data_IF_418181275820
#
_entry.id   IF_418181275820
#
_cell.length_a   1.000
_cell.length_b   1.000
_cell.length_c   1.000
_cell.angle_alpha   90.00
_cell.angle_beta   90.00
_cell.angle_gamma   90.00
#
_symmetry.space_group_name_H-M   'P 1'
#
loop_
_entity.id
_entity.type
_entity.pdbx_description
1 polymer ?
#
# COMPACT_ATOMS: atom_id res chain seq x y z
N UNK A 1 2.00 -20.51 10.81
CA UNK A 1 0.77 -19.45 10.54
C UNK A 1 1.11 -18.68 8.86
N UNK A 2 0.37 -18.37 8.76
CA UNK A 2 0.31 -17.65 7.07
C UNK A 2 0.79 -15.99 7.41
N UNK A 3 1.57 -15.72 6.81
CA UNK A 3 1.72 -13.98 7.11
C UNK A 3 1.86 -13.36 5.55
N UNK A 4 0.90 -12.19 5.87
CA UNK A 4 1.36 -11.49 4.45
C UNK A 4 2.55 -10.29 5.29
N UNK A 5 3.53 -10.31 4.14
CA UNK A 5 4.59 -9.54 4.40
C UNK A 5 4.57 -7.78 3.41
N UNK A 6 4.32 -6.58 4.26
CA UNK A 6 4.18 -5.42 3.35
C UNK A 6 5.35 -5.03 2.54
N UNK A 7 5.34 -3.50 2.05
CA UNK A 7 6.93 -3.59 1.64
C UNK A 7 7.27 -2.18 2.60
N UNK A 8 8.23 -1.53 1.75
CA UNK A 8 8.80 -0.14 2.36
C UNK A 8 9.73 -0.37 3.26
N UNK A 9 10.75 0.69 4.18
CA UNK A 9 11.89 0.54 4.45
C UNK A 9 11.28 0.18 6.26
N UNK A 10 10.14 0.40 6.60
CA UNK A 10 9.88 0.32 7.89
C UNK A 10 9.59 -1.85 8.09
N UNK A 11 9.52 -2.08 6.96
CA UNK A 11 9.28 -3.54 7.28
C UNK A 11 10.41 -4.34 7.21
N UNK A 12 11.08 -3.88 6.49
CA UNK A 12 12.83 -4.45 6.82
C UNK A 12 13.18 -4.40 7.98
N UNK A 13 12.78 -3.55 9.02
CA UNK A 13 12.95 -3.92 10.47
C UNK A 13 11.65 -4.89 11.22
N UNK A 14 10.96 -4.96 10.68
CA UNK A 14 9.65 -5.63 11.13
C UNK A 14 9.88 -7.30 10.80
N UNK A 15 10.42 -7.39 9.40
CA UNK A 15 11.13 -9.04 9.14
C UNK A 15 12.43 -9.56 10.24
N UNK A 16 12.98 -8.61 10.14
CA UNK A 16 14.46 -8.81 11.08
C UNK A 16 13.76 -9.42 12.53
N UNK A 17 12.94 -8.52 13.13
CA UNK A 17 12.14 -9.50 14.56
C UNK A 17 11.33 -10.21 14.07
N UNK A 18 10.67 -10.83 12.63
CA UNK A 18 10.57 -12.01 12.78
C UNK A 18 11.12 -12.82 12.79
N UNK A 19 12.41 -12.87 11.84
CA UNK A 19 13.23 -13.54 12.19
C UNK A 19 13.89 -14.11 13.35
N UNK A 20 14.20 -13.47 14.15
CA UNK A 20 14.69 -13.42 15.83
C UNK A 20 13.43 -14.42 16.51
N UNK A 21 12.17 -13.98 16.41
CA UNK A 21 11.01 -14.92 16.41
C UNK A 21 11.00 -15.99 16.02
N UNK A 22 11.16 -16.37 14.78
CA UNK A 22 11.06 -17.92 14.27
C UNK A 22 11.79 -18.66 15.34
N UNK A 23 13.47 -18.57 15.00
CA UNK A 23 14.83 -18.84 16.10
C UNK A 23 14.33 -19.23 17.11
N UNK A 24 14.02 -18.15 18.08
CA UNK A 24 13.62 -18.42 19.43
C UNK A 24 12.59 -19.10 19.95
N UNK A 25 11.35 -19.32 18.81
CA UNK A 25 10.23 -19.86 19.30
C UNK A 25 9.82 -21.21 18.46
N UNK A 26 10.42 -21.49 17.26
CA UNK A 26 10.59 -22.69 16.28
C UNK A 26 9.09 -22.87 15.68
N UNK A 27 9.15 -21.54 15.36
CA UNK A 27 7.55 -20.76 14.80
C UNK A 27 7.37 -21.24 12.79
N UNK A 28 6.45 -22.27 12.60
CA UNK A 28 6.62 -22.41 11.17
C UNK A 28 5.61 -21.43 10.25
N UNK A 29 6.17 -20.30 9.90
CA UNK A 29 5.86 -19.36 9.30
C UNK A 29 6.22 -19.42 7.35
N UNK A 30 4.67 -19.37 7.15
CA UNK A 30 4.39 -18.73 5.53
C UNK A 30 4.13 -17.57 5.09
N UNK A 31 5.17 -17.07 4.28
CA UNK A 31 5.53 -15.30 4.14
C UNK A 31 4.92 -15.47 2.73
N UNK A 32 3.95 -14.53 2.78
CA UNK A 32 3.61 -14.00 1.31
C UNK A 32 3.91 -12.73 0.68
N UNK A 33 4.53 -12.28 0.33
CA UNK A 33 5.10 -11.23 -0.28
C UNK A 33 3.49 -9.79 -0.59
N UNK A 34 4.07 -8.76 -0.65
CA UNK A 34 2.93 -7.85 -1.39
C UNK A 34 3.60 -7.02 -2.60
N UNK A 35 5.27 -7.64 -2.89
CA UNK A 35 6.06 -6.64 -3.82
C UNK A 35 7.12 -7.67 -4.09
N UNK A 36 7.76 -7.45 -5.21
CA UNK A 36 9.31 -7.84 -5.39
C UNK A 36 10.25 -7.62 -4.35
N UNK A 37 9.69 -6.43 -3.68
CA UNK A 37 11.06 -6.27 -2.62
C UNK A 37 10.68 -6.77 -1.18
N UNK A 38 9.34 -7.13 -1.24
CA UNK A 38 8.96 -8.21 0.44
C UNK A 38 9.64 -9.77 -0.13
N UNK A 39 9.17 -10.13 -0.97
CA UNK A 39 9.76 -11.30 -1.46
C UNK A 39 11.61 -11.66 -1.48
N UNK A 40 12.07 -10.80 -1.76
CA UNK A 40 13.23 -10.78 -1.70
C UNK A 40 13.93 -10.53 -0.16
N UNK A 41 12.95 -10.20 0.78
CA UNK A 41 12.91 -9.72 1.97
C UNK A 41 13.09 -11.13 2.34
N UNK A 42 11.71 -11.64 2.38
CA UNK A 42 11.89 -12.92 2.68
C UNK A 42 12.58 -14.19 2.50
N UNK A 43 12.96 -14.42 1.41
CA UNK A 43 13.81 -15.14 0.70
C UNK A 43 15.78 -15.07 1.31
N UNK A 44 16.08 -13.80 1.55
CA UNK A 44 17.02 -13.27 2.18
C UNK A 44 17.40 -13.66 3.75
N UNK A 45 16.14 -13.52 4.04
CA UNK A 45 16.29 -14.03 5.87
C UNK A 45 15.76 -15.39 5.89
N UNK A 46 15.38 -16.20 5.00
CA UNK A 46 15.34 -17.80 4.82
C UNK A 46 14.30 -18.23 5.77
N UNK A 47 13.18 -17.17 5.27
CA UNK A 47 11.51 -17.58 5.32
C UNK A 47 10.86 -18.18 4.59
N UNK A 48 9.90 -18.94 4.87
CA UNK A 48 9.70 -19.88 3.77
C UNK A 48 8.59 -18.83 2.74
N UNK A 49 8.78 -18.53 1.80
CA UNK A 49 7.73 -18.09 0.89
C UNK A 49 6.95 -18.78 0.87
N UNK A 50 5.30 -17.90 0.29
CA UNK A 50 4.63 -18.37 -0.44
C UNK A 50 3.55 -17.51 -1.13
N UNK A 51 2.42 -17.37 -1.98
CA UNK A 51 1.57 -16.92 -2.80
C UNK A 51 0.20 -17.38 -2.19
N UNK A 52 -0.35 -15.88 -2.84
CA UNK A 52 -2.29 -16.36 -2.17
C UNK A 52 -2.29 -17.70 -3.85
N UNK A 53 -2.20 -18.09 -4.10
CA UNK A 53 -2.65 -19.37 -5.19
C UNK A 53 -2.91 -20.24 -4.03
N UNK A 54 -1.38 -20.95 -3.66
CA UNK A 54 -1.33 -21.72 -2.66
C UNK A 54 -1.94 -21.35 -1.03
N UNK A 55 -1.86 -19.81 -0.51
CA UNK A 55 -2.53 -19.71 0.76
C UNK A 55 -3.52 -18.22 0.54
N UNK A 56 -4.92 -18.85 0.11
CA UNK A 56 -5.45 -17.51 -0.43
C UNK A 56 -6.27 -16.68 0.84
N UNK A 57 -5.88 -17.25 1.76
CA UNK A 57 -6.32 -17.21 3.21
C UNK A 57 -4.74 -17.07 4.47
N UNK A 58 -4.81 -15.87 4.69
CA UNK A 58 -4.18 -15.18 6.51
C UNK A 58 -4.04 -15.24 7.42
N UNK A 59 -3.55 -15.75 8.21
CA UNK A 59 -3.64 -15.27 9.71
C UNK A 59 -3.78 -13.41 10.40
N UNK A 60 -2.94 -12.96 9.61
CA UNK A 60 -2.07 -12.05 9.64
C UNK A 60 -1.56 -11.38 8.32
N UNK A 61 -1.71 -9.65 8.05
CA UNK A 61 -0.42 -9.42 7.54
C UNK A 61 -0.11 -8.10 8.25
N UNK A 62 1.45 -7.84 8.12
CA UNK A 62 2.05 -6.95 8.65
C UNK A 62 2.14 -5.70 7.42
N UNK A 63 2.15 -4.38 7.48
CA UNK A 63 2.61 -3.01 6.45
C UNK A 63 2.50 -2.28 7.01
N UNK A 64 3.47 -1.13 6.26
CA UNK A 64 3.78 0.11 6.51
C UNK A 64 2.78 1.29 5.81
N UNK A 65 2.91 2.77 6.59
CA UNK A 65 1.75 3.33 5.87
C UNK A 65 2.80 4.65 5.65
N UNK A 66 2.64 5.38 4.52
CA UNK A 66 2.98 7.00 4.44
C UNK A 66 2.82 7.84 4.85
N UNK A 67 1.08 7.32 5.26
CA UNK A 67 0.39 8.31 6.26
C UNK A 67 -0.76 7.75 7.36
N UNK A 68 -1.00 7.79 8.41
CA UNK A 68 -2.02 7.72 9.17
C UNK A 68 -2.76 8.97 9.55
N UNK A 69 -4.02 8.65 9.34
CA UNK A 69 -4.77 9.53 10.17
C UNK A 69 -5.65 9.24 11.59
N UNK A 70 -6.37 9.69 12.03
CA UNK A 70 -7.30 9.75 13.92
C UNK A 70 -8.02 8.59 13.06
N UNK A 71 -9.15 8.65 12.32
CA UNK A 71 -9.74 7.57 12.06
C UNK A 71 -9.17 6.26 11.27
N UNK A 72 -7.89 6.01 11.38
CA UNK A 72 -7.47 4.93 10.86
C UNK A 72 -7.11 4.71 9.20
N UNK A 73 -7.62 5.66 8.95
CA UNK A 73 -7.40 5.66 7.34
C UNK A 73 -5.80 5.93 7.04
N UNK A 74 -5.30 5.30 5.95
CA UNK A 74 -3.98 5.69 5.43
C UNK A 74 -3.80 5.94 4.34
N UNK A 75 -3.03 6.38 4.03
CA UNK A 75 -2.22 6.91 2.96
C UNK A 75 -1.30 5.85 2.74
N UNK A 76 -1.36 4.96 1.63
CA UNK A 76 -0.18 4.07 0.95
C UNK A 76 0.17 4.07 -0.46
N UNK A 77 1.45 3.12 -1.07
CA UNK A 77 1.47 3.37 -2.26
C UNK A 77 3.07 4.69 -2.80
N UNK A 78 3.51 5.00 -1.71
CA UNK A 78 4.68 5.68 -1.51
C UNK A 78 5.91 4.64 -2.56
N UNK A 79 6.07 3.17 -2.49
CA UNK A 79 6.64 2.71 -3.15
C UNK A 79 6.05 2.01 -4.68
N UNK A 80 4.88 2.50 -4.98
CA UNK A 80 3.73 2.11 -5.69
C UNK A 80 3.85 0.25 -5.73
N UNK A 81 3.56 -0.08 -5.00
CA UNK A 81 3.14 -1.66 -4.29
C UNK A 81 1.92 -1.82 -3.88
N UNK A 82 0.84 -0.89 -3.64
CA UNK A 82 -0.41 -0.84 -2.91
C UNK A 82 -1.13 -1.28 -3.42
N UNK A 83 -1.64 -1.82 -4.88
CA UNK A 83 -2.32 -3.29 -5.21
C UNK A 83 -2.13 -4.31 -4.69
N UNK A 84 -1.18 -4.93 -4.61
CA UNK A 84 -0.15 -5.94 -3.95
C UNK A 84 -0.70 -5.88 -2.59
N UNK A 85 -0.23 -4.84 -1.67
CA UNK A 85 -0.22 -4.65 -0.30
C UNK A 85 -2.08 -5.11 -0.14
N UNK A 86 -2.56 -4.29 -0.88
CA UNK A 86 -4.30 -4.31 -0.21
C UNK A 86 -5.13 -6.12 -0.90
N UNK A 87 -4.68 -6.45 -1.72
CA UNK A 87 -4.95 -7.86 -1.88
C UNK A 87 -4.37 -8.72 -0.88
N UNK A 88 -3.36 -8.58 -0.53
CA UNK A 88 -2.78 -9.21 0.60
C UNK A 88 -3.53 -9.38 1.71
N UNK A 89 -3.65 -7.79 2.20
CA UNK A 89 -4.27 -7.15 3.15
C UNK A 89 -5.68 -8.06 3.72
N UNK A 90 -6.48 -7.85 2.26
CA UNK A 90 -7.89 -8.68 1.94
C UNK A 90 -8.16 -10.27 2.23
N UNK A 91 -7.12 -10.85 1.79
CA UNK A 91 -7.20 -12.18 2.33
C UNK A 91 -6.44 -12.62 3.91
N UNK A 92 -6.45 -11.51 4.52
CA UNK A 92 -5.58 -11.41 5.78
C UNK A 92 -6.90 -11.03 7.02
N UNK A 93 -6.41 -12.18 7.95
CA UNK A 93 -7.83 -11.84 9.18
C UNK A 93 -7.99 -10.56 9.80
N UNK A 94 -6.06 -10.55 10.32
CA UNK A 94 -6.07 -9.29 10.85
C UNK A 94 -5.22 -8.60 10.22
N UNK A 95 -5.05 -6.84 9.93
CA UNK A 95 -4.06 -6.26 9.54
C UNK A 95 -3.28 -5.06 10.46
N UNK A 96 -1.79 -5.42 10.62
CA UNK A 96 -1.04 -4.80 11.72
C UNK A 96 -0.51 -3.53 10.94
N UNK A 97 -0.54 -2.21 11.17
CA UNK A 97 -0.11 -1.38 10.36
C UNK A 97 1.34 -0.74 11.44
N UNK A 98 2.31 -0.68 10.97
CA UNK A 98 3.71 -0.29 11.59
C UNK A 98 3.99 1.30 11.20
N UNK A 99 4.41 1.87 11.05
CA UNK A 99 4.71 3.30 10.93
C UNK A 99 5.86 4.26 12.13
N UNK A 100 6.34 5.08 11.47
CA UNK A 100 6.77 5.99 12.60
C UNK A 100 6.17 6.99 12.61
N UNK A 101 6.21 8.00 13.64
CA UNK A 101 5.45 9.16 14.57
C UNK A 101 5.13 9.89 13.92
N UNK A 102 6.49 10.30 12.43
CA UNK A 102 6.24 11.21 11.66
C UNK A 102 5.19 11.19 10.46
N UNK A 103 4.48 9.77 10.51
CA UNK A 103 3.09 8.98 9.90
C UNK A 103 2.37 9.47 10.29
N UNK A 104 1.81 10.21 11.57
CA UNK A 104 0.98 9.96 12.48
C UNK A 104 -0.03 12.16 11.75
N UNK A 105 -1.25 11.65 11.90
CA UNK A 105 -2.01 12.77 11.41
C UNK A 105 -3.28 13.32 12.05
N UNK A 106 -3.49 14.48 11.99
CA UNK A 106 -4.90 14.88 12.64
C UNK A 106 -6.00 14.05 11.09
N UNK A 107 -5.31 14.30 10.29
CA UNK A 107 -6.18 14.31 8.82
C UNK A 107 -4.93 14.04 7.72
N UNK A 108 -5.47 13.30 6.91
CA UNK A 108 -4.86 12.74 5.57
C UNK A 108 -3.98 14.08 4.83
N UNK A 109 -2.88 13.91 4.27
CA UNK A 109 -2.25 14.68 3.33
C UNK A 109 -1.63 15.88 4.21
N UNK A 110 -1.49 16.26 5.72
CA UNK A 110 -0.77 16.78 6.53
C UNK A 110 1.13 16.86 6.63
N UNK A 111 1.35 15.00 6.75
CA UNK A 111 2.35 15.06 6.37
C UNK A 111 3.18 14.50 4.89
N UNK A 112 1.84 13.64 4.00
CA UNK A 112 2.16 13.56 3.11
C UNK A 112 1.75 13.90 2.14
N UNK A 113 2.92 14.83 1.35
CA UNK A 113 2.46 15.92 0.31
C UNK A 113 2.76 15.30 -0.86
N UNK A 114 2.80 14.18 -0.90
CA UNK A 114 3.19 13.61 -2.73
C UNK A 114 2.35 13.56 -3.55
N UNK A 115 1.14 13.50 -3.02
CA UNK A 115 -0.45 13.33 -3.38
C UNK A 115 -0.85 11.32 -3.29
N UNK A 116 -1.96 11.76 -3.28
CA UNK A 116 -2.72 10.01 -3.02
C UNK A 116 -2.55 9.40 -4.43
N UNK A 117 -1.56 7.70 -3.79
CA UNK A 117 -0.89 7.14 -5.02
C UNK A 117 -2.30 6.13 -5.63
N UNK A 118 -2.55 6.25 -7.01
CA UNK A 118 -3.51 5.66 -7.96
C UNK A 118 -2.96 4.75 -8.78
N UNK A 119 -3.37 3.67 -9.05
CA UNK A 119 -2.70 2.90 -10.02
C UNK A 119 -3.60 2.56 -11.06
N UNK A 120 -3.40 2.76 -12.23
CA UNK A 120 -4.21 2.74 -13.71
C UNK A 120 -2.88 2.45 -14.43
N UNK A 121 -4.44 1.90 -15.33
CA UNK A 121 -3.77 1.09 -17.12
C UNK A 121 -3.26 1.98 -18.02
N UNK A 122 -1.61 1.78 -18.00
CA UNK A 122 -1.11 2.98 -19.19
C UNK A 122 -2.12 3.46 -20.18
N UNK A 123 -2.82 2.81 -20.53
CA UNK A 123 -3.91 4.15 -21.76
C UNK A 123 -4.82 4.49 -21.38
N UNK A 124 -5.13 4.52 -20.32
CA UNK A 124 -6.20 5.67 -19.27
C UNK A 124 -5.65 6.49 -18.33
N UNK A 125 -4.44 7.04 -18.31
CA UNK A 125 -4.32 7.64 -17.12
C UNK A 125 -4.91 9.14 -17.54
N UNK A 126 -4.85 9.80 -18.45
CA UNK A 126 -5.26 10.76 -19.15
C UNK A 126 -6.69 10.83 -18.76
N UNK A 127 -7.45 10.03 -19.46
CA UNK A 127 -9.15 10.15 -18.98
C UNK A 127 -9.26 10.12 -17.71
N UNK A 128 -8.76 9.12 -17.12
CA UNK A 128 -8.77 9.19 -15.03
C UNK A 128 -8.15 9.98 -14.87
N UNK A 129 -7.35 10.69 -14.81
CA UNK A 129 -6.93 11.66 -14.31
C UNK A 129 -7.51 13.19 -14.44
N UNK A 130 -8.37 13.38 -15.52
CA UNK A 130 -9.10 14.22 -16.02
C UNK A 130 -10.42 14.07 -15.19
N UNK A 131 -10.98 13.11 -14.97
CA UNK A 131 -12.47 12.78 -14.59
C UNK A 131 -12.25 12.48 -12.92
N UNK A 132 -10.75 12.42 -11.86
CA UNK A 132 -10.72 12.79 -10.84
C UNK A 132 -10.73 14.61 -11.40
N UNK A 133 -10.18 15.32 -11.73
CA UNK A 133 -10.00 16.59 -11.54
C UNK A 133 -11.59 17.42 -11.92
N UNK A 134 -12.71 16.52 -12.27
CA UNK A 134 -13.84 17.01 -12.82
C UNK A 134 -14.61 16.68 -11.21
N UNK A 135 -14.50 15.50 -11.10
CA UNK A 135 -15.84 14.68 -10.00
C UNK A 135 -15.33 15.08 -8.73
N UNK A 136 -14.24 14.77 -8.14
CA UNK A 136 -13.55 14.73 -6.94
C UNK A 136 -12.50 16.55 -6.65
N UNK A 137 -12.27 17.12 -7.72
CA UNK A 137 -11.68 18.25 -7.58
C UNK A 137 -9.66 17.70 -7.83
N UNK A 138 -8.52 18.76 -7.50
CA UNK A 138 -7.41 19.06 -7.73
C UNK A 138 -6.84 17.94 -8.67
N UNK A 139 -5.39 18.00 -8.49
CA UNK A 139 -4.75 17.04 -9.55
C UNK A 139 -3.71 15.79 -9.94
N UNK A 140 -4.07 15.24 -10.65
CA UNK A 140 -3.50 13.87 -10.46
C UNK A 140 -2.39 13.73 -11.87
N UNK A 141 -1.21 14.04 -11.13
CA UNK A 141 -0.48 13.42 -12.03
C UNK A 141 0.51 12.88 -12.34
N UNK A 142 1.30 12.32 -13.26
CA UNK A 142 1.82 10.99 -14.00
C UNK A 142 2.86 10.92 -13.57
N UNK A 143 3.06 9.95 -12.22
CA UNK A 143 4.47 9.56 -11.39
C UNK A 143 6.08 9.35 -12.67
N UNK A 144 6.56 10.38 -12.57
CA UNK A 144 7.71 10.09 -13.69
C UNK A 144 8.73 9.09 -12.79
N UNK A 145 9.26 7.97 -13.50
CA UNK A 145 10.61 7.41 -13.04
C UNK A 145 11.92 8.39 -12.41
N UNK A 146 12.72 7.62 -11.23
CA UNK A 146 14.21 8.10 -11.42
C UNK A 146 15.20 7.71 -11.84
N UNK A 147 15.07 6.28 -12.04
CA UNK A 147 15.96 5.24 -12.72
C UNK A 147 15.63 4.56 -13.68
N UNK A 148 14.50 5.12 -14.51
CA UNK A 148 14.17 4.94 -16.17
C UNK A 148 13.90 6.03 -17.06
N UNK A 149 14.04 6.54 -18.10
CA UNK A 149 12.86 7.42 -19.14
C UNK A 149 11.53 6.91 -19.11
N UNK A 150 10.69 8.31 -18.75
CA UNK A 150 9.39 7.90 -18.58
C UNK A 150 8.75 7.48 -17.99
N UNK A 151 7.54 7.36 -17.24
CA UNK A 151 7.02 7.07 -16.51
C UNK A 151 7.52 5.81 -15.35
N UNK A 152 6.93 5.93 -13.73
CA UNK A 152 6.62 4.71 -13.01
C UNK A 152 6.03 3.50 -13.40
N UNK A 153 6.50 1.85 -13.20
CA UNK A 153 5.60 0.93 -14.12
C UNK A 153 5.81 0.21 -12.44
N UNK A 154 4.51 -0.11 -12.33
CA UNK A 154 4.42 -1.00 -10.55
C UNK A 154 4.94 -2.52 -11.74
N UNK A 155 4.75 -3.53 -10.62
CA UNK A 155 4.73 -4.54 -10.50
C UNK A 155 3.70 -5.48 -10.91
N UNK A 156 2.71 -4.83 -11.44
CA UNK A 156 1.86 -5.47 -12.19
C UNK A 156 1.62 -4.69 -13.53
N UNK A 157 2.60 -3.86 -13.98
CA UNK A 157 2.36 -3.32 -15.11
C UNK A 157 1.66 -2.06 -15.58
N UNK A 158 1.34 -0.97 -14.62
CA UNK A 158 0.54 -0.08 -14.52
C UNK A 158 1.10 1.24 -14.45
N UNK A 159 0.89 2.09 -14.74
CA UNK A 159 1.39 3.64 -14.26
C UNK A 159 0.11 4.10 -12.80
N UNK A 160 1.51 5.16 -12.45
CA UNK A 160 0.90 5.94 -11.27
C UNK A 160 0.27 7.15 -11.50
N UNK A 161 -0.63 7.49 -10.95
CA UNK A 161 -1.20 9.08 -10.92
C UNK A 161 -0.69 9.30 -9.14
N UNK A 162 -0.43 10.67 -9.06
CA UNK A 162 -0.55 10.69 -8.31
C UNK A 162 -1.25 12.27 -7.85
N UNK A 163 -2.44 11.78 -6.57
CA UNK A 163 -3.81 12.72 -7.06
C UNK A 163 -3.27 13.77 -5.54
N UNK A 164 -2.96 15.33 -5.82
CA UNK A 164 -3.45 16.13 -5.15
C UNK A 164 -4.71 16.79 -5.03
N UNK A 165 -5.36 15.94 -3.54
CA UNK A 165 -6.90 16.31 -3.45
C UNK A 165 -6.58 17.49 -2.72
N UNK A 166 -8.08 18.29 -2.96
CA UNK A 166 -8.48 19.52 -2.33
C UNK A 166 -8.71 19.16 -0.24
N UNK A 167 -8.01 20.33 0.19
CA UNK A 167 -8.58 20.20 1.63
C UNK A 167 -9.82 20.34 2.04
N UNK A 168 -10.97 20.39 0.82
CA UNK A 168 -12.11 20.01 1.58
C UNK A 168 -12.89 18.89 1.34
N UNK A 169 -11.94 17.81 1.19
CA UNK A 169 -11.93 16.52 0.95
C UNK A 169 -11.95 15.98 2.73
N UNK A 170 -13.45 15.34 2.56
CA UNK A 170 -13.36 15.02 4.41
C UNK A 170 -13.96 13.64 4.20
N UNK A 171 -14.28 13.17 2.88
CA UNK A 171 -15.17 11.33 3.41
C UNK A 171 -14.04 10.53 2.26
N UNK A 172 -13.20 9.87 2.68
CA UNK A 172 -11.90 9.19 2.40
C UNK A 172 -13.03 8.06 1.94
N UNK A 173 -14.43 7.45 2.35
CA UNK A 173 -15.09 6.58 1.54
C UNK A 173 -15.98 6.66 0.66
N UNK A 174 -16.81 7.31 0.35
CA UNK A 174 -16.70 8.29 -0.98
C UNK A 174 -16.23 8.46 -2.39
N UNK A 175 -14.61 9.06 -1.73
CA UNK A 175 -13.47 8.97 -2.81
C UNK A 175 -13.03 7.72 -3.32
N UNK A 176 -12.70 6.87 -1.90
CA UNK A 176 -12.19 5.32 -2.35
C UNK A 176 -13.97 4.80 -3.24
N UNK A 177 -14.88 4.68 -2.78
CA UNK A 177 -15.66 4.32 -4.16
C UNK A 177 -16.08 4.80 -5.27
N UNK A 178 -16.17 6.36 -5.54
CA UNK A 178 -16.02 6.98 -6.81
C UNK A 178 -14.62 6.82 -7.88
N UNK A 179 -13.61 6.59 -6.94
CA UNK A 179 -12.02 6.17 -8.01
C UNK A 179 -12.33 4.87 -8.39
N UNK A 180 -12.60 3.66 -7.25
CA UNK A 180 -12.90 2.33 -7.77
C UNK A 180 -13.56 2.42 -9.55
N UNK A 181 -15.18 3.44 -9.44
CA UNK A 181 -16.27 3.36 -10.12
C UNK A 181 -15.29 3.35 -11.47
N UNK A 182 -14.07 3.98 -11.66
CA UNK A 182 -13.79 4.97 -12.90
C UNK A 182 -12.71 3.66 -14.01
N UNK A 183 -13.25 3.45 -14.78
CA UNK A 183 -12.64 2.40 -16.40
C UNK A 183 -11.54 3.02 -16.12
N UNK A 184 -10.70 1.82 -16.66
CA UNK A 184 -8.90 1.67 -16.42
C UNK A 184 -8.53 2.23 -15.07
N UNK A 185 -9.41 1.82 -13.59
CA UNK A 185 -8.69 2.00 -12.52
C UNK A 185 -8.08 0.36 -12.06
N UNK A 186 -7.12 0.07 -11.43
CA UNK A 186 -6.46 -1.25 -11.10
C UNK A 186 -7.28 -0.95 -9.53
N UNK A 187 -6.55 0.71 -8.54
CA UNK A 187 -6.63 0.52 -7.56
C UNK A 187 -6.65 2.00 -7.17
N UNK A 188 -7.53 2.47 -5.79
CA UNK A 188 -6.97 3.51 -5.26
C UNK A 188 -7.62 3.89 -3.86
N UNK A 189 -7.31 4.66 -3.15
CA UNK A 189 -6.98 4.82 -1.58
C UNK A 189 -8.06 3.93 -0.48
N UNK A 190 -7.38 4.65 0.65
CA UNK A 190 -7.93 4.24 1.79
C UNK A 190 -8.09 2.37 2.13
N UNK A 191 -7.34 1.88 2.90
CA UNK A 191 -7.34 0.63 3.55
C UNK A 191 -7.86 1.41 5.14
N UNK A 192 -8.70 0.86 5.75
CA UNK A 192 -9.08 1.23 7.27
C UNK A 192 -8.39 0.07 7.95
N UNK A 193 -6.86 0.49 8.79
CA UNK A 193 -6.22 -0.87 9.59
C UNK A 193 -7.51 -0.82 10.72
N UNK A 194 -7.72 -2.15 11.22
CA UNK A 194 -8.35 -2.45 12.39
C UNK A 194 -7.01 -1.46 13.72
N UNK A 195 -5.78 -1.82 13.46
CA UNK A 195 -4.63 -1.84 14.48
C UNK A 195 -3.68 -0.68 13.87
N UNK A 196 -3.07 0.14 14.36
CA UNK A 196 -2.05 0.64 13.62
C UNK A 196 -0.72 1.12 14.98
N UNK A 197 0.04 0.75 15.32
CA UNK A 197 1.23 0.62 16.14
C UNK A 197 2.21 1.84 15.16
N UNK A 198 2.02 3.27 16.06
CA UNK A 198 2.67 4.37 15.92
C UNK A 198 3.87 4.23 16.83
N UNK A 199 5.12 4.61 16.21
CA UNK A 199 6.12 4.49 17.53
C UNK A 199 7.55 5.65 16.87
#
# INVERSE_FOLDING_TARGET
MKLGIGSGSTIVYAVERIVEKVKEENLKLICVPTSFQAEQLILDNNLTLGNLTTCPQLDCAIDGADEVDSNLNLIKGGGGCHTQEKIVASCASKLVIIADYKKDSIRLGEKYKKGIPIEVVPSAYTPVGERIKRTLGGEAHLRMAKQKAGPVVTDNGNFILDWHFPDTVTDWKQVNTEIKMMPGMKFALSFKSKEAFLK
#
